data_IF_845927780743
#
_entry.id   IF_845927780743
#
_cell.length_a   1.000
_cell.length_b   1.000
_cell.length_c   1.000
_cell.angle_alpha   90.00
_cell.angle_beta   90.00
_cell.angle_gamma   90.00
#
_symmetry.space_group_name_H-M   'P 1'
#
loop_
_entity.id
_entity.type
_entity.pdbx_description
1 polymer ?
#
# COMPACT_ATOMS: atom_id res chain seq x y z
N UNK A 1 10.91 14.88 -5.35
CA UNK A 1 10.66 14.09 -5.01
C UNK A 1 9.12 14.20 -5.65
N UNK A 2 8.59 13.21 -6.37
CA UNK A 2 6.89 13.00 -6.30
C UNK A 2 6.23 13.68 -5.16
N UNK A 3 5.11 14.29 -5.16
CA UNK A 3 4.26 14.73 -3.61
C UNK A 3 3.80 13.41 -3.44
N UNK A 4 3.48 12.69 -4.41
CA UNK A 4 2.04 11.86 -4.08
C UNK A 4 2.14 10.71 -5.75
N UNK A 5 1.89 9.69 -5.75
CA UNK A 5 1.09 8.78 -6.51
C UNK A 5 -0.16 8.92 -6.74
N UNK A 6 -1.14 8.23 -7.51
CA UNK A 6 -2.92 8.55 -7.53
C UNK A 6 -3.04 7.46 -9.01
N UNK A 7 -4.59 7.18 -8.96
CA UNK A 7 -5.16 6.55 -9.16
C UNK A 7 -6.42 6.88 -10.62
N UNK A 8 -6.75 7.98 -9.74
CA UNK A 8 -7.35 8.59 -10.33
C UNK A 8 -7.12 8.89 -12.03
N UNK A 9 -8.20 8.71 -13.00
CA UNK A 9 -9.66 8.39 -12.61
C UNK A 9 -10.22 7.29 -12.53
N UNK A 10 -9.18 6.18 -11.86
CA UNK A 10 -9.81 4.77 -11.59
C UNK A 10 -10.78 4.71 -10.62
N UNK A 11 -11.41 4.26 -10.69
CA UNK A 11 -12.52 3.78 -9.22
C UNK A 11 -13.39 2.47 -9.53
N UNK A 12 -13.48 1.76 -7.89
CA UNK A 12 -13.77 0.55 -7.75
C UNK A 12 -13.49 -0.19 -8.48
N UNK A 13 -11.67 -0.78 -8.52
CA UNK A 13 -10.63 -1.10 -9.02
C UNK A 13 -9.85 -1.75 -8.26
N UNK A 14 -8.70 -2.94 -8.27
CA UNK A 14 -7.73 -3.32 -7.53
C UNK A 14 -6.72 -3.17 -8.33
N UNK A 15 -5.32 -1.92 -7.60
CA UNK A 15 -4.47 -1.34 -8.43
C UNK A 15 -3.26 -1.16 -7.19
N UNK A 16 -2.02 -1.46 -7.67
CA UNK A 16 -1.11 -1.90 -7.13
C UNK A 16 0.36 -1.19 -7.06
N UNK A 17 1.11 -1.48 -6.21
CA UNK A 17 2.68 -0.41 -6.56
C UNK A 17 3.69 -1.53 -5.98
N UNK A 18 4.63 -1.31 -6.33
CA UNK A 18 5.83 -2.72 -6.24
C UNK A 18 6.94 -2.11 -5.70
N UNK A 19 7.71 -2.73 -4.73
CA UNK A 19 8.91 -1.90 -5.04
C UNK A 19 10.03 -2.99 -4.64
N UNK A 20 11.33 -2.84 -5.49
CA UNK A 20 12.41 -4.31 -5.33
C UNK A 20 12.99 -3.71 -4.89
N UNK A 21 13.78 -4.48 -3.57
CA UNK A 21 14.97 -4.35 -2.65
C UNK A 21 16.43 -4.81 -3.42
N UNK A 22 17.20 -4.36 -3.72
CA UNK A 22 18.77 -3.77 -3.89
C UNK A 22 19.30 -5.28 -3.71
N UNK A 23 18.98 -5.76 -2.86
CA UNK A 23 19.38 -7.28 -2.27
C UNK A 23 18.25 -7.74 -1.02
N UNK A 24 18.23 -9.25 -0.80
CA UNK A 24 16.92 -9.75 0.16
C UNK A 24 17.28 -8.83 1.17
N UNK A 25 15.89 -8.23 1.99
CA UNK A 25 16.12 -7.59 2.99
C UNK A 25 14.41 -8.56 3.99
N UNK A 26 15.15 -8.55 4.99
CA UNK A 26 13.86 -8.32 6.32
C UNK A 26 12.71 -7.77 6.67
N UNK A 27 11.71 -7.94 6.21
CA UNK A 27 10.44 -6.35 6.51
C UNK A 27 9.77 -6.83 7.30
N UNK A 28 9.48 -6.31 7.89
CA UNK A 28 7.72 -6.51 9.34
C UNK A 28 6.89 -5.57 9.55
N UNK A 29 6.83 -4.03 8.76
CA UNK A 29 6.30 -2.99 8.97
C UNK A 29 5.93 -2.57 7.60
N UNK A 30 5.18 -1.63 7.60
CA UNK A 30 4.92 -1.19 6.40
C UNK A 30 3.85 0.33 6.72
N UNK A 31 4.31 1.39 6.32
CA UNK A 31 3.45 2.82 6.20
C UNK A 31 2.86 3.49 5.04
N UNK A 32 1.94 3.76 5.37
CA UNK A 32 1.20 3.98 3.93
C UNK A 32 0.21 5.59 4.51
N UNK A 33 0.96 6.51 3.87
CA UNK A 33 0.38 8.06 4.00
C UNK A 33 -1.01 8.01 2.77
N UNK A 34 -1.97 8.10 3.24
CA UNK A 34 -3.34 7.92 2.30
C UNK A 34 -2.92 9.74 1.47
N UNK A 35 -3.43 9.69 0.43
CA UNK A 35 -3.78 11.27 -0.54
C UNK A 35 -5.22 11.33 -0.35
N UNK A 36 -6.06 11.89 -0.25
CA UNK A 36 -6.71 12.69 -0.07
C UNK A 36 -7.73 13.87 -0.89
N UNK A 37 -7.65 14.21 -1.60
CA UNK A 37 -7.95 15.85 -1.78
C UNK A 37 -9.58 16.11 -2.14
N UNK A 38 -10.19 15.80 -1.43
CA UNK A 38 -11.70 16.03 -0.72
C UNK A 38 -11.44 17.38 -0.43
N UNK A 39 -12.60 17.95 -0.44
CA UNK A 39 -14.20 17.32 -1.57
C UNK A 39 -13.80 18.20 -2.67
N UNK A 40 -12.55 18.69 -3.22
CA UNK A 40 -12.36 19.30 -4.84
C UNK A 40 -11.83 18.30 -5.38
N UNK A 41 -11.17 17.02 -5.50
CA UNK A 41 -10.46 16.44 -6.00
C UNK A 41 -11.09 14.78 -6.22
N UNK A 42 -10.71 14.00 -7.04
CA UNK A 42 -11.34 12.54 -6.89
C UNK A 42 -10.92 11.20 -5.89
N UNK A 43 -10.22 11.57 -5.05
CA UNK A 43 -8.97 10.85 -4.81
C UNK A 43 -9.51 11.01 -2.68
N UNK A 44 -9.81 10.03 -2.70
CA UNK A 44 -10.00 9.76 -1.03
C UNK A 44 -9.01 8.29 -0.49
N UNK A 45 -9.16 8.17 0.44
CA UNK A 45 -8.90 6.87 1.07
C UNK A 45 -9.19 5.74 0.42
N UNK A 46 -8.40 5.09 0.31
CA UNK A 46 -9.06 3.37 -0.58
C UNK A 46 -10.07 2.66 0.45
N UNK A 47 -10.87 1.83 0.10
CA UNK A 47 -11.55 0.62 0.75
C UNK A 47 -11.05 -0.02 1.56
N UNK A 48 -9.86 -0.72 1.14
CA UNK A 48 -8.84 -1.77 1.26
C UNK A 48 -7.63 -1.62 1.07
N UNK A 49 -6.43 -1.55 2.08
CA UNK A 49 -5.24 -2.09 1.53
C UNK A 49 -4.71 -3.59 1.68
N UNK A 50 -3.43 -4.12 1.06
CA UNK A 50 -2.63 -5.31 2.12
C UNK A 50 -1.02 -4.85 1.32
N UNK A 51 -0.47 -5.90 1.74
CA UNK A 51 0.59 -5.88 1.60
C UNK A 51 0.83 -7.60 1.11
N UNK A 52 1.65 -7.95 0.01
CA UNK A 52 2.25 -8.73 -0.61
C UNK A 52 3.76 -9.08 -0.03
N UNK A 53 4.38 -10.11 -0.41
CA UNK A 53 5.92 -10.09 -0.42
C UNK A 53 6.22 -11.15 -1.55
N UNK A 54 7.10 -11.49 -2.20
CA UNK A 54 7.44 -12.27 -3.35
C UNK A 54 8.05 -12.87 -2.50
N UNK A 55 7.96 -14.63 -2.38
CA UNK A 55 8.63 -15.73 -1.74
C UNK A 55 9.21 -16.30 -3.03
N UNK A 56 10.48 -16.93 -1.77
CA UNK A 56 11.17 -17.50 -2.60
C UNK A 56 11.10 -18.35 -4.03
N UNK A 57 10.40 -18.73 -4.45
CA UNK A 57 9.58 -19.43 -5.75
C UNK A 57 9.40 -18.29 -6.38
N UNK A 58 9.31 -16.73 -6.31
CA UNK A 58 8.92 -16.37 -6.94
C UNK A 58 7.30 -15.88 -7.28
N UNK A 59 6.38 -16.14 -6.26
CA UNK A 59 5.01 -16.09 -6.11
C UNK A 59 4.74 -14.92 -4.90
N UNK A 60 3.91 -14.21 -5.29
CA UNK A 60 3.23 -13.16 -4.53
C UNK A 60 2.37 -13.91 -3.33
N UNK A 61 2.35 -13.72 -1.95
CA UNK A 61 2.01 -14.23 -0.50
C UNK A 61 1.68 -13.14 -0.20
N UNK A 62 0.60 -13.30 1.21
CA UNK A 62 -0.04 -11.74 1.76
C UNK A 62 1.11 -12.03 2.71
N UNK A 63 1.70 -11.05 3.78
CA UNK A 63 2.01 -10.87 4.78
C UNK A 63 1.27 -11.42 6.18
N UNK A 64 1.73 -12.42 7.07
CA UNK A 64 0.42 -13.04 7.96
C UNK A 64 1.14 -12.09 9.56
N UNK A 65 0.32 -12.45 10.35
CA UNK A 65 0.22 -11.48 11.63
C UNK A 65 -0.38 -10.54 11.76
N UNK A 66 -1.06 -10.05 10.92
CA UNK A 66 -1.29 -8.41 10.25
C UNK A 66 -2.18 -7.85 11.55
N UNK A 67 -2.20 -7.23 12.01
CA UNK A 67 -2.55 -6.42 12.94
C UNK A 67 -3.66 -5.49 12.47
N UNK A 68 -3.67 -4.31 11.39
CA UNK A 68 -4.79 -3.50 10.94
C UNK A 68 -4.02 -2.97 9.68
N UNK A 69 -4.72 -3.00 8.40
CA UNK A 69 -4.63 -2.18 7.58
C UNK A 69 -5.38 -0.78 7.97
N UNK A 70 -4.97 0.11 8.59
CA UNK A 70 -6.00 1.12 8.79
C UNK A 70 -6.00 2.61 7.92
N UNK A 71 -7.24 3.49 7.61
CA UNK A 71 -7.38 4.29 5.99
C UNK A 71 -7.96 5.27 6.87
N UNK A 72 -6.86 6.09 7.70
CA UNK A 72 -7.07 7.29 8.31
C UNK A 72 -6.05 8.22 7.14
N UNK A 73 -6.90 9.39 7.02
CA UNK A 73 -5.91 10.72 6.12
C UNK A 73 -5.15 11.51 7.01
N UNK A 74 -4.40 11.80 6.59
CA UNK A 74 -3.50 12.81 7.18
C UNK A 74 -2.43 12.81 8.11
N UNK A 75 -2.09 11.39 8.01
CA UNK A 75 -1.48 10.50 9.03
C UNK A 75 -0.72 9.39 8.80
N UNK A 76 0.33 8.85 9.16
CA UNK A 76 1.00 7.36 8.80
C UNK A 76 -0.03 6.33 9.17
N UNK A 77 -0.01 5.36 8.03
CA UNK A 77 -1.15 3.77 8.46
C UNK A 77 -0.07 2.71 8.60
N UNK A 78 0.76 2.76 9.66
CA UNK A 78 1.05 1.69 9.86
C UNK A 78 0.92 0.28 10.37
N UNK A 79 1.25 -0.87 9.58
CA UNK A 79 0.60 -2.44 9.75
C UNK A 79 1.82 -3.02 9.92
N UNK A 80 1.89 -4.11 10.93
CA UNK A 80 2.85 -4.79 11.66
C UNK A 80 2.42 -6.12 11.58
N UNK A 81 3.35 -6.97 10.64
CA UNK A 81 2.78 -8.52 10.50
C UNK A 81 4.14 -9.35 10.72
N UNK A 82 3.93 -10.81 11.06
CA UNK A 82 5.49 -11.22 10.64
C UNK A 82 6.62 -10.84 10.19
N UNK A 83 7.87 -11.54 10.59
CA UNK A 83 9.27 -10.82 9.60
C UNK A 83 9.18 -11.69 8.40
N UNK A 84 9.14 -11.13 7.25
CA UNK A 84 9.31 -11.95 6.19
C UNK A 84 10.93 -11.36 5.11
N UNK A 85 11.39 -12.48 4.85
CA UNK A 85 12.97 -11.81 4.14
C UNK A 85 12.05 -12.36 2.55
N UNK A 86 12.54 -10.73 1.54
CA UNK A 86 12.10 -11.10 0.37
C UNK A 86 12.98 -10.02 -0.54
N UNK A 87 13.18 -10.15 -1.53
CA UNK A 87 13.35 -8.50 -2.22
C UNK A 87 12.34 -7.87 -2.85
N UNK A 88 10.79 -8.66 -2.66
CA UNK A 88 10.07 -7.73 -3.09
C UNK A 88 8.58 -7.49 -2.73
N UNK A 89 7.80 -6.32 -2.65
CA UNK A 89 7.13 -5.87 -1.68
C UNK A 89 5.85 -5.38 -2.35
N UNK A 90 4.55 -5.70 -2.21
CA UNK A 90 3.80 -5.11 -2.88
C UNK A 90 2.45 -4.77 -2.21
N UNK A 91 2.19 -2.71 -2.32
CA UNK A 91 1.07 -2.74 -1.85
C UNK A 91 -0.29 -2.68 -2.85
N UNK A 92 -0.72 -3.74 -2.20
CA UNK A 92 -2.15 -3.67 -3.24
C UNK A 92 -3.72 -2.96 -2.88
N UNK A 93 -4.35 -1.92 -3.47
CA UNK A 93 -5.12 -1.17 -2.86
C UNK A 93 -6.78 -1.64 -3.51
N UNK A 94 -7.86 -1.62 -2.82
CA UNK A 94 -9.20 -1.68 -3.78
C UNK A 94 -9.42 0.11 -3.50
N UNK A 95 -9.95 0.42 -4.84
CA UNK A 95 -10.35 1.58 -4.55
C UNK A 95 -11.76 2.05 -4.32
N UNK A 96 -12.22 2.97 -3.69
CA UNK A 96 -13.58 3.34 -3.61
C UNK A 96 -14.57 3.05 -4.82
N UNK A 97 -15.95 2.54 -4.89
CA UNK A 97 -16.57 2.81 -5.32
C UNK A 97 -17.21 3.75 -6.77
N UNK A 98 -16.40 4.64 -6.20
CA UNK A 98 -17.04 6.22 -6.49
C UNK A 98 -15.74 7.14 -6.92
N UNK A 99 -14.71 6.85 -5.87
CA UNK A 99 -13.55 7.41 -5.97
C UNK A 99 -12.42 6.66 -6.34
N UNK A 100 -11.29 7.34 -6.79
CA UNK A 100 -9.94 7.10 -6.89
C UNK A 100 -9.19 7.04 -5.18
N UNK A 101 -7.82 6.93 -5.04
CA UNK A 101 -6.84 6.38 -4.12
C UNK A 101 -5.72 6.66 -4.59
N UNK A 102 -4.92 7.71 -3.64
CA UNK A 102 -3.54 8.00 -3.94
C UNK A 102 -2.93 7.95 -2.56
N UNK A 103 -1.74 7.66 -3.09
CA UNK A 103 -0.75 7.71 -1.79
C UNK A 103 0.44 8.54 -1.79
N UNK A 104 0.76 9.59 -0.73
CA UNK A 104 1.74 10.51 -0.40
C UNK A 104 3.08 9.94 -0.22
N UNK A 105 3.17 8.90 0.22
CA UNK A 105 4.21 8.48 0.60
C UNK A 105 3.61 7.03 1.27
N UNK A 106 5.02 6.02 0.82
CA UNK A 106 4.78 4.26 1.18
C UNK A 106 6.10 4.03 1.66
N UNK A 107 6.31 3.75 2.90
CA UNK A 107 7.71 3.16 3.49
C UNK A 107 6.82 1.50 3.62
N UNK A 108 8.50 0.92 3.49
CA UNK A 108 8.50 -0.77 3.96
C UNK A 108 9.55 -0.71 4.88
N UNK A 109 9.60 -1.43 6.21
CA UNK A 109 10.58 -2.20 7.18
C UNK A 109 10.36 -3.12 7.42
#
# INVERSE_FOLDING_TARGET
SLPYYHWWPKQGTTEWITYEFPAEATVSSSTVYWFDDAPWGGCRVPKSWKIYYKDAQGQWQPVTGVDKYGVVKGAGNTVNFDPVKTKSVKLEITLPDKNAAGVYEWEVQ
#
